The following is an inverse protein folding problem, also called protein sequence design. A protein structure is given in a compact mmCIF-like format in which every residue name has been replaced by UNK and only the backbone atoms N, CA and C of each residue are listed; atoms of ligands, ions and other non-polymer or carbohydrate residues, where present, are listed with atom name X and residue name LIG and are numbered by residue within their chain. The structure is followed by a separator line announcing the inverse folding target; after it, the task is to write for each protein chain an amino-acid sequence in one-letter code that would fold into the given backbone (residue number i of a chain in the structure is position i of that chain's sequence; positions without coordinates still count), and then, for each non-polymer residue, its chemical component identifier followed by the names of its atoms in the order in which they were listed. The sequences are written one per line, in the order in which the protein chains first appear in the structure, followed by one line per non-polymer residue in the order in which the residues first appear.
data_IF_937200499003
#
_entry.id   IF_937200499003
#
_cell.length_a   1.000
_cell.length_b   1.000
_cell.length_c   1.000
_cell.angle_alpha   90.00
_cell.angle_beta   90.00
_cell.angle_gamma   90.00
#
_symmetry.space_group_name_H-M   'P 1'
#
loop_
_entity.id
_entity.type
_entity.pdbx_description
1 polymer ?
#
# COMPACT_ATOMS: atom_id res chain seq x y z
N UNK A 1 -17.70 28.69 7.52
CA UNK A 1 -16.00 28.96 7.82
C UNK A 1 -15.71 28.80 6.35
N UNK A 2 -14.97 29.89 5.66
CA UNK A 2 -14.89 29.77 4.24
C UNK A 2 -13.26 29.45 4.24
N UNK A 3 -13.15 27.60 3.42
CA UNK A 3 -11.75 27.20 3.47
C UNK A 3 -10.89 28.20 2.61
N UNK A 4 -11.16 29.04 1.58
CA UNK A 4 -9.96 29.97 1.19
C UNK A 4 -9.78 30.76 1.82
N UNK A 5 -9.60 31.05 2.91
CA UNK A 5 -9.29 31.97 4.07
C UNK A 5 -8.11 31.27 5.22
N UNK A 6 -7.78 29.88 4.92
CA UNK A 6 -7.05 29.36 5.66
C UNK A 6 -5.80 28.54 4.92
N UNK A 7 -4.71 29.33 6.32
CA UNK A 7 -3.62 29.09 5.91
C UNK A 7 -2.84 27.36 6.58
N UNK A 8 -2.56 26.49 5.79
CA UNK A 8 -1.86 25.14 6.65
C UNK A 8 -0.56 25.69 7.31
N UNK A 9 0.26 24.70 8.05
CA UNK A 9 1.05 25.21 9.15
C UNK A 9 2.28 25.19 8.29
N UNK A 10 2.48 24.55 6.93
CA UNK A 10 3.88 25.03 6.10
C UNK A 10 3.53 26.20 4.97
N UNK A 11 2.49 26.83 5.14
CA UNK A 11 1.94 27.88 3.98
C UNK A 11 2.77 29.02 5.23
N UNK A 12 2.93 28.80 6.29
CA UNK A 12 3.24 30.08 7.38
C UNK A 12 4.84 29.97 7.42
N UNK A 13 5.35 31.21 6.97
CA UNK A 13 6.82 31.20 7.25
C UNK A 13 7.20 32.67 8.32
N UNK A 14 8.31 32.76 8.61
CA UNK A 14 8.82 33.94 9.76
C UNK A 14 8.85 35.36 8.76
N UNK A 15 8.95 35.55 7.45
CA UNK A 15 9.04 36.59 6.50
C UNK A 15 7.51 36.86 6.67
N UNK A 16 6.34 36.31 6.93
CA UNK A 16 4.87 36.85 7.15
C UNK A 16 4.94 37.14 8.53
N UNK A 17 6.09 38.03 8.92
CA UNK A 17 6.10 38.81 9.91
C UNK A 17 4.95 40.21 10.30
N UNK A 18 3.80 39.89 11.46
CA UNK A 18 2.77 40.76 11.50
C UNK A 18 2.02 40.28 10.72
N UNK A 19 1.30 39.52 9.23
CA UNK A 19 0.63 39.14 8.66
C UNK A 19 -0.38 38.47 9.24
N UNK A 20 -1.67 38.41 8.97
CA UNK A 20 -2.79 37.73 10.33
C UNK A 20 -3.08 36.64 9.09
N UNK A 21 -3.21 35.85 9.71
CA UNK A 21 -3.67 34.40 9.27
C UNK A 21 -4.64 33.66 10.41
N UNK A 22 -5.19 32.42 9.96
CA UNK A 22 -6.15 31.92 9.98
C UNK A 22 -5.18 30.29 10.06
N UNK A 23 -5.96 29.79 10.87
CA UNK A 23 -5.28 28.06 11.23
C UNK A 23 -6.64 27.10 11.71
N UNK A 24 -6.36 26.38 11.56
CA UNK A 24 -7.65 25.26 11.82
C UNK A 24 -7.13 24.38 12.03
N UNK A 25 -7.26 23.54 13.00
CA UNK A 25 -6.75 21.72 13.87
C UNK A 25 -6.98 21.76 14.71
N UNK A 26 -6.14 20.60 15.49
CA UNK A 26 -6.37 19.78 16.83
C UNK A 26 -5.28 19.92 17.72
N UNK A 27 -5.83 20.64 18.96
CA UNK A 27 -4.86 20.95 19.89
C UNK A 27 -3.95 19.81 20.02
N UNK A 28 -2.51 20.25 20.38
CA UNK A 28 -2.04 19.08 19.94
C UNK A 28 -1.57 18.82 21.38
N UNK A 29 -1.26 19.90 21.97
CA UNK A 29 -0.56 20.00 23.53
C UNK A 29 -1.10 21.57 23.52
N UNK A 30 -0.78 21.84 25.07
CA UNK A 30 -0.89 23.11 26.00
C UNK A 30 0.15 22.91 27.09
N UNK A 31 0.77 23.85 27.09
CA UNK A 31 1.95 24.06 27.67
C UNK A 31 2.00 25.68 28.70
N UNK A 32 1.02 25.78 29.86
CA UNK A 32 1.07 26.73 31.19
C UNK A 32 3.13 26.59 31.85
N UNK A 33 3.73 27.79 31.35
CA UNK A 33 4.53 28.16 32.11
C UNK A 33 4.51 29.32 33.19
N UNK A 34 3.33 29.74 33.67
CA UNK A 34 2.91 31.03 34.63
C UNK A 34 2.77 32.35 33.62
N UNK A 35 3.74 32.87 33.46
CA UNK A 35 3.31 34.13 32.59
C UNK A 35 2.75 33.90 31.24
N UNK A 36 3.12 32.81 30.56
CA UNK A 36 3.11 32.83 28.71
C UNK A 36 2.22 30.79 28.78
N UNK A 37 1.75 30.83 28.10
CA UNK A 37 0.76 29.96 27.65
C UNK A 37 1.30 29.53 26.04
N UNK A 38 1.74 28.02 25.85
CA UNK A 38 1.79 27.94 24.26
C UNK A 38 0.73 26.63 24.29
N UNK A 39 0.01 26.90 23.25
CA UNK A 39 -0.93 25.69 22.36
C UNK A 39 -0.25 25.08 21.19
N UNK A 40 0.02 24.69 21.00
CA UNK A 40 0.49 23.65 19.70
C UNK A 40 -0.60 23.05 19.29
N UNK A 41 -1.08 23.54 18.18
CA UNK A 41 -2.07 23.48 17.14
C UNK A 41 -1.68 22.14 15.84
N UNK A 42 -2.01 21.39 15.66
CA UNK A 42 -1.60 20.56 14.22
C UNK A 42 -2.84 20.60 13.66
N UNK A 43 -2.05 20.43 12.15
CA UNK A 43 -2.75 20.18 10.92
C UNK A 43 -2.50 19.22 10.36
N UNK A 44 -2.79 19.05 9.02
CA UNK A 44 -2.29 17.30 8.20
C UNK A 44 -0.90 18.08 7.91
N UNK A 45 -0.25 19.56 8.02
CA UNK A 45 1.31 19.28 7.09
C UNK A 45 2.15 19.28 7.95
N UNK A 46 1.75 19.97 9.44
CA UNK A 46 2.78 20.07 10.47
C UNK A 46 1.79 20.89 12.35
N UNK A 47 2.77 21.49 12.53
CA UNK A 47 2.16 22.04 14.05
C UNK A 47 2.68 23.42 13.73
N UNK A 48 2.00 24.91 14.42
CA UNK A 48 1.96 25.48 14.56
C UNK A 48 1.96 25.96 16.22
N UNK A 49 2.91 26.80 16.88
CA UNK A 49 3.14 27.18 18.12
C UNK A 49 1.95 28.52 17.98
N UNK A 50 0.59 28.46 19.11
CA UNK A 50 0.08 29.93 19.63
C UNK A 50 0.60 30.01 20.67
N UNK A 51 1.15 31.29 21.04
CA UNK A 51 1.20 31.76 22.03
C UNK A 51 0.58 33.09 22.80
N UNK A 52 0.01 32.87 23.95
CA UNK A 52 -0.46 33.59 25.01
C UNK A 52 -0.15 34.16 25.51
N UNK A 53 0.63 35.77 26.08
CA UNK A 53 1.33 36.04 26.86
C UNK A 53 0.02 36.62 28.13
N UNK A 54 0.14 36.00 29.22
CA UNK A 54 -0.90 36.25 30.11
C UNK A 54 -1.53 38.15 30.42
N UNK A 55 0.02 38.74 30.44
CA UNK A 55 -0.42 40.46 30.85
C UNK A 55 -0.71 40.86 29.54
N UNK A 56 -0.97 40.75 28.21
CA UNK A 56 -1.42 40.97 27.13
C UNK A 56 -2.60 40.62 26.67
N UNK A 57 -2.31 39.26 26.56
CA UNK A 57 -3.73 38.95 25.91
C UNK A 57 -4.81 38.80 26.84
N UNK A 58 -6.03 39.66 25.94
CA UNK A 58 -7.41 39.09 26.62
C UNK A 58 -7.92 38.19 27.49
N UNK A 59 -7.85 38.17 28.95
CA UNK A 59 -8.66 37.21 29.66
C UNK A 59 -9.31 36.24 28.89
N UNK A 60 -10.56 36.73 28.39
CA UNK A 60 -10.90 35.35 27.75
C UNK A 60 -10.72 34.62 27.06
N UNK A 61 -9.38 34.34 26.31
CA UNK A 61 -8.56 33.49 25.45
C UNK A 61 -8.03 32.80 26.26
N UNK A 62 -7.20 33.53 27.59
CA UNK A 62 -6.62 32.48 28.42
C UNK A 62 -7.66 31.72 28.59
N UNK A 63 -8.46 32.02 29.53
CA UNK A 63 -10.10 31.26 29.65
C UNK A 63 -10.39 29.88 28.76
N UNK A 64 -10.74 30.44 28.01
CA UNK A 64 -10.62 29.60 26.59
C UNK A 64 -9.64 28.37 26.29
N UNK A 65 -8.18 28.89 26.20
CA UNK A 65 -7.13 27.93 25.77
C UNK A 65 -7.02 26.75 27.39
N UNK A 66 -7.46 27.18 28.66
CA UNK A 66 -7.14 26.61 30.17
C UNK A 66 -8.76 25.38 29.50
N UNK A 67 -9.53 25.82 29.42
CA UNK A 67 -10.87 25.40 28.99
C UNK A 67 -10.77 23.72 27.75
N UNK A 68 -9.75 23.65 27.04
CA UNK A 68 -9.11 23.20 26.28
C UNK A 68 -9.06 21.83 26.52
N UNK A 69 -9.14 20.49 26.13
CA UNK A 69 -8.82 19.10 26.32
C UNK A 69 -7.60 18.96 25.11
N UNK A 70 -6.74 17.94 24.77
CA UNK A 70 -5.41 17.61 23.82
C UNK A 70 -6.84 17.10 22.61
N UNK A 71 -6.63 16.94 21.94
CA UNK A 71 -7.31 16.76 20.62
C UNK A 71 -8.64 17.62 20.31
N UNK A 72 -9.18 18.51 21.33
CA UNK A 72 -10.10 19.64 20.43
C UNK A 72 -9.97 19.82 19.54
N UNK A 73 -10.82 20.41 18.72
CA UNK A 73 -10.74 20.83 17.10
C UNK A 73 -11.08 22.70 17.64
N UNK A 74 -9.61 23.25 16.93
CA UNK A 74 -9.55 24.85 17.15
C UNK A 74 -9.78 25.38 15.61
N UNK A 75 -10.26 26.82 15.37
CA UNK A 75 -9.91 27.77 14.87
C UNK A 75 -8.81 28.99 15.44
N UNK A 76 -7.64 29.59 15.12
CA UNK A 76 -7.16 30.76 15.55
C UNK A 76 -7.01 31.69 14.25
N UNK A 77 -7.35 32.26 14.63
CA UNK A 77 -6.98 33.73 14.20
C UNK A 77 -6.29 34.72 14.89
N UNK A 78 -4.74 35.43 14.28
CA UNK A 78 -3.84 36.18 14.72
C UNK A 78 -2.49 36.41 14.02
N UNK A 79 -1.47 36.84 14.12
CA UNK A 79 -1.07 37.62 13.81
C UNK A 79 0.77 36.45 13.83
N UNK A 80 1.13 36.23 12.85
CA UNK A 80 2.60 35.86 12.62
C UNK A 80 3.62 36.58 12.97
N UNK A 81 4.15 36.06 13.91
CA UNK A 81 5.50 36.70 14.63
C UNK A 81 7.00 35.61 14.77
N UNK A 82 7.79 36.14 14.32
CA UNK A 82 9.49 35.05 14.28
C UNK A 82 9.77 34.99 15.25
N UNK A 83 10.06 33.22 15.48
CA UNK A 83 10.20 32.90 16.58
C UNK A 83 11.35 31.70 16.61
N UNK A 84 12.70 32.05 16.32
CA UNK A 84 13.14 30.60 15.72
C UNK A 84 13.38 29.30 16.57
N UNK A 85 12.62 29.43 17.94
CA UNK A 85 12.78 27.69 18.99
C UNK A 85 11.12 27.27 18.74
N UNK A 86 10.49 27.86 17.81
CA UNK A 86 8.86 27.53 17.57
C UNK A 86 9.40 26.74 16.48
N UNK A 87 8.41 25.93 16.54
CA UNK A 87 8.15 24.73 15.38
C UNK A 87 7.94 25.77 13.95
N UNK A 88 8.43 25.55 12.75
CA UNK A 88 8.54 26.31 11.82
C UNK A 88 9.06 27.61 12.05
N UNK A 89 9.87 28.05 12.81
CA UNK A 89 10.04 29.19 12.96
C UNK A 89 9.48 30.52 13.30
N UNK A 90 7.91 30.05 13.42
CA UNK A 90 7.05 31.36 14.02
C UNK A 90 6.15 30.72 15.12
N UNK A 91 5.53 31.81 15.37
CA UNK A 91 4.78 31.76 16.64
C UNK A 91 3.55 32.43 15.97
N UNK A 92 2.16 32.03 16.44
CA UNK A 92 0.97 33.11 16.22
C UNK A 92 0.63 33.82 17.67
N UNK A 93 0.56 34.85 17.40
CA UNK A 93 -0.15 35.78 18.11
C UNK A 93 -1.71 35.47 18.50
N UNK A 94 -2.46 34.74 19.31
CA UNK A 94 -3.75 35.17 18.51
C UNK A 94 -4.93 36.22 18.81
N UNK A 95 -5.58 37.04 18.14
CA UNK A 95 -6.54 37.77 18.06
C UNK A 95 -7.88 37.03 18.49
N UNK A 96 -8.47 35.80 18.06
CA UNK A 96 -9.28 35.05 18.13
C UNK A 96 -8.77 33.79 18.15
N UNK A 97 -9.57 32.34 18.87
CA UNK A 97 -9.68 31.59 19.37
C UNK A 97 -10.82 30.91 19.28
N UNK A 98 -11.92 29.73 18.39
CA UNK A 98 -12.82 29.09 18.60
C UNK A 98 -12.99 27.91 18.66
N UNK A 99 -13.45 27.29 19.93
CA UNK A 99 -13.69 25.95 20.14
C UNK A 99 -14.96 25.44 18.90
N UNK A 100 -14.50 24.53 17.84
CA UNK A 100 -15.23 24.07 16.66
C UNK A 100 -15.72 22.60 17.29
N UNK A 101 -14.75 22.33 18.18
CA UNK A 101 -15.80 20.43 18.47
C UNK A 101 -14.34 20.10 20.10
N UNK A 102 -14.76 19.75 20.84
CA UNK A 102 -14.49 19.49 21.97
C UNK A 102 -13.89 18.02 22.38
N UNK A 103 -13.11 17.35 22.49
CA UNK A 103 -12.73 15.82 22.47
C UNK A 103 -12.85 15.74 23.75
N UNK A 104 -13.21 14.47 24.28
CA UNK A 104 -13.24 13.63 25.15
C UNK A 104 -11.81 13.52 25.81
N UNK A 105 -11.84 13.53 27.38
CA UNK A 105 -10.78 13.20 28.06
C UNK A 105 -10.53 12.14 29.45
N UNK A 106 -10.49 10.66 29.46
CA UNK A 106 -8.87 11.14 28.64
C UNK A 106 -9.16 10.40 27.51
N UNK A 107 -8.46 10.92 26.26
CA UNK A 107 -8.17 10.08 25.17
C UNK A 107 -7.52 8.93 25.32
N UNK A 108 -8.04 7.53 24.19
CA UNK A 108 -8.00 6.13 24.00
C UNK A 108 -6.35 5.89 23.99
N UNK A 109 -5.63 6.83 23.38
CA UNK A 109 -4.33 6.03 23.25
C UNK A 109 -3.17 7.80 23.04
N UNK A 110 -2.09 7.79 23.13
CA UNK A 110 -0.96 9.33 23.45
C UNK A 110 -1.04 9.64 21.44
N UNK A 111 -1.27 10.41 21.01
CA UNK A 111 -1.08 11.08 19.81
C UNK A 111 0.40 11.83 19.69
N UNK A 112 1.18 12.00 20.48
CA UNK A 112 2.27 12.62 20.61
C UNK A 112 3.55 11.95 20.38
N UNK A 113 3.26 10.36 20.26
CA UNK A 113 3.62 9.31 20.08
C UNK A 113 5.19 9.88 21.38
N UNK A 114 4.50 9.73 22.91
CA UNK A 114 6.00 9.95 23.78
C UNK A 114 5.41 7.96 24.79
N UNK A 115 3.69 8.00 24.39
CA UNK A 115 3.75 6.85 25.13
C UNK A 115 3.02 6.00 24.21
N UNK A 116 4.03 4.99 23.87
CA UNK A 116 3.74 3.48 22.82
C UNK A 116 2.27 2.79 23.25
N UNK A 117 1.28 2.79 22.44
CA UNK A 117 0.18 1.90 22.16
C UNK A 117 0.49 0.56 21.56
N UNK A 118 0.34 -0.63 21.83
CA UNK A 118 0.04 -1.88 21.26
C UNK A 118 -0.50 -1.83 19.92
N UNK A 119 -0.72 -2.78 19.48
CA UNK A 119 -0.90 -2.61 17.15
C UNK A 119 -2.45 -3.13 17.65
N UNK A 120 -3.35 -3.68 18.40
CA UNK A 120 -4.51 -3.72 18.87
C UNK A 120 -4.56 -2.43 19.29
N UNK A 121 -5.01 -2.27 20.21
CA UNK A 121 -5.00 -0.04 20.69
C UNK A 121 -4.90 0.84 20.05
N UNK A 122 -4.14 0.35 19.17
CA UNK A 122 -3.78 1.80 17.82
C UNK A 122 -5.22 1.11 16.59
N UNK A 123 -5.14 -0.10 16.76
CA UNK A 123 -6.26 -0.63 15.51
C UNK A 123 -7.62 -0.52 16.13
N UNK A 124 -8.12 -0.29 17.21
CA UNK A 124 -9.15 -0.08 17.87
C UNK A 124 -9.49 1.41 17.74
N UNK A 125 -8.68 2.15 17.77
CA UNK A 125 -8.78 3.79 17.70
C UNK A 125 -7.92 4.27 16.88
N UNK A 126 -8.43 3.76 15.93
CA UNK A 126 -7.21 3.96 14.52
C UNK A 126 -7.76 5.53 13.95
N UNK A 127 -8.56 6.09 14.22
CA UNK A 127 -9.18 7.77 13.84
C UNK A 127 -8.06 7.94 14.46
N UNK A 128 -7.40 8.03 15.67
CA UNK A 128 -6.63 8.66 16.86
C UNK A 128 -5.50 8.16 16.00
N UNK A 129 -5.12 7.18 16.35
CA UNK A 129 -4.32 6.27 15.32
C UNK A 129 -3.43 7.51 14.48
N UNK A 130 -4.10 7.54 13.50
CA UNK A 130 -3.87 7.89 12.12
C UNK A 130 -3.99 9.59 12.35
N UNK A 131 -4.16 10.49 13.17
CA UNK A 131 -3.81 11.76 13.80
C UNK A 131 -2.21 11.67 14.29
N UNK A 132 -1.44 11.17 14.15
CA UNK A 132 0.06 10.70 14.82
C UNK A 132 0.86 11.06 13.75
N UNK A 133 2.23 11.71 13.24
CA UNK A 133 2.65 12.04 12.61
C UNK A 133 3.37 10.93 11.23
N UNK A 134 3.56 10.01 12.40
CA UNK A 134 4.93 9.12 11.59
C UNK A 134 3.39 8.57 10.77
N UNK A 135 2.42 8.15 11.46
CA UNK A 135 1.53 6.91 11.29
C UNK A 135 0.63 7.25 9.94
N UNK A 136 0.39 9.06 9.76
CA UNK A 136 -0.04 9.86 9.07
C UNK A 136 1.06 9.75 7.80
N UNK A 137 2.10 9.98 7.92
CA UNK A 137 3.34 9.98 6.64
C UNK A 137 3.71 8.96 6.05
N UNK A 138 2.74 7.86 6.65
CA UNK A 138 2.96 6.50 5.73
C UNK A 138 1.58 6.46 4.62
N UNK A 139 0.49 7.03 5.01
CA UNK A 139 -0.55 7.37 3.80
C UNK A 139 -0.59 8.66 2.90
N UNK A 140 0.54 9.44 3.29
CA UNK A 140 1.18 9.94 2.44
C UNK A 140 1.85 10.01 1.47
N UNK A 141 2.81 8.64 1.59
CA UNK A 141 3.62 8.10 1.16
C UNK A 141 2.81 6.88 -0.06
N UNK A 142 2.06 6.42 0.76
CA UNK A 142 0.90 5.37 -0.25
C UNK A 142 -0.17 6.34 -1.11
N UNK A 143 0.14 7.19 -0.74
CA UNK A 143 -0.65 8.41 -2.00
C UNK A 143 0.51 8.99 -3.34
N UNK A 144 1.40 8.88 -3.03
CA UNK A 144 2.83 9.20 -3.82
C UNK A 144 2.96 7.84 -4.24
N UNK A 145 3.01 6.83 -3.89
CA UNK A 145 2.90 5.61 -4.59
C UNK A 145 2.38 5.57 -5.89
N UNK A 146 0.68 5.35 -5.46
CA UNK A 146 -0.13 5.20 -6.10
C UNK A 146 -0.64 5.91 -7.45
N UNK A 147 0.37 7.62 -7.33
CA UNK A 147 0.38 8.58 -8.16
C UNK A 147 1.56 7.82 -9.05
N UNK A 148 2.60 7.58 -8.43
CA UNK A 148 3.60 6.91 -9.15
C UNK A 148 3.38 5.89 -9.84
N UNK A 149 2.67 4.79 -9.90
CA UNK A 149 2.34 3.95 -10.74
C UNK A 149 1.21 4.13 -11.16
N UNK A 150 0.20 4.96 -11.38
CA UNK A 150 -0.49 5.40 -12.61
C UNK A 150 0.07 5.98 -13.77
N UNK A 151 1.11 7.36 -13.31
CA UNK A 151 1.35 7.95 -14.28
C UNK A 151 2.68 7.38 -15.03
N UNK A 152 3.39 6.41 -14.52
CA UNK A 152 4.31 5.40 -15.25
C UNK A 152 3.22 4.46 -16.10
N UNK A 153 2.01 3.61 -15.97
CA UNK A 153 1.75 2.54 -16.60
C UNK A 153 0.98 3.72 -17.83
N UNK A 154 0.13 4.84 -17.70
CA UNK A 154 -0.12 5.65 -18.60
C UNK A 154 1.12 6.44 -19.48
N UNK A 155 2.16 6.04 -19.15
CA UNK A 155 3.15 6.74 -20.06
C UNK A 155 3.37 5.71 -20.86
N UNK A 156 3.56 3.95 -20.46
CA UNK A 156 4.05 3.33 -21.06
C UNK A 156 2.39 3.10 -22.29
N UNK A 157 1.24 3.16 -22.07
CA UNK A 157 0.13 3.30 -22.85
C UNK A 157 -0.29 2.13 -22.71
N UNK A 158 -0.59 2.02 -21.45
CA UNK A 158 -1.71 1.26 -20.05
C UNK A 158 -2.67 2.36 -20.06
N UNK A 159 -4.62 1.22 -20.67
CA UNK A 159 -5.51 1.99 -20.39
C UNK A 159 -6.33 1.38 -18.54
N UNK A 160 -6.16 2.32 -17.71
CA UNK A 160 -6.92 1.87 -16.32
C UNK A 160 -8.29 1.63 -16.67
N UNK A 161 -8.63 -0.13 -15.99
CA UNK A 161 -9.89 -0.09 -16.58
C UNK A 161 -10.50 -0.93 -14.87
N UNK A 162 -11.51 -0.78 -14.69
CA UNK A 162 -12.03 -1.27 -13.32
C UNK A 162 -13.21 -2.80 -13.91
N UNK A 163 -12.68 -4.06 -13.07
CA UNK A 163 -13.27 -5.16 -13.28
C UNK A 163 -14.05 -5.36 -12.38
N UNK A 164 -15.34 -6.33 -12.33
CA UNK A 164 -16.30 -6.38 -11.40
C UNK A 164 -15.56 -7.06 -10.39
N UNK A 165 -16.15 -6.82 -8.92
CA UNK A 165 -15.33 -7.46 -7.63
C UNK A 165 -16.60 -8.90 -6.97
N UNK A 166 -18.12 -8.89 -7.57
CA UNK A 166 -18.67 -9.54 -7.10
C UNK A 166 -18.85 -10.68 -8.37
N UNK A 167 -18.27 -11.62 -7.95
CA UNK A 167 -18.36 -12.83 -8.92
C UNK A 167 -18.88 -14.20 -8.68
N UNK A 168 -19.23 -14.84 -10.30
CA UNK A 168 -19.73 -16.38 -9.73
C UNK A 168 -19.31 -16.88 -9.41
N UNK A 169 -17.79 -17.32 -9.71
CA UNK A 169 -16.97 -18.42 -9.64
C UNK A 169 -15.72 -18.39 -8.79
N UNK A 170 -14.86 -18.98 -8.34
CA UNK A 170 -13.75 -18.73 -8.50
C UNK A 170 -12.88 -18.91 -9.40
N UNK A 171 -11.56 -17.45 -9.32
CA UNK A 171 -10.65 -16.65 -10.30
C UNK A 171 -9.41 -18.00 -10.43
N UNK A 172 -8.77 -18.48 -8.89
CA UNK A 172 -7.96 -19.15 -8.88
C UNK A 172 -8.01 -20.86 -8.21
N UNK A 173 -9.00 -21.77 -9.07
CA UNK A 173 -8.82 -22.71 -7.91
C UNK A 173 -9.64 -22.69 -6.37
N UNK A 174 -10.44 -22.39 -6.30
CA UNK A 174 -11.61 -22.23 -5.23
C UNK A 174 -11.22 -21.78 -3.80
N UNK A 175 -10.06 -22.17 -3.52
CA UNK A 175 -9.41 -21.99 -2.00
C UNK A 175 -9.81 -20.56 -1.29
N UNK A 176 -10.05 -19.94 -0.46
CA UNK A 176 -10.11 -18.76 0.46
C UNK A 176 -11.04 -17.91 -0.51
N UNK A 177 -12.44 -18.01 -0.83
CA UNK A 177 -13.33 -17.33 -1.21
C UNK A 177 -14.25 -16.71 -0.23
N UNK A 178 -14.59 -15.47 -0.16
CA UNK A 178 -15.59 -15.11 0.97
C UNK A 178 -16.79 -15.20 -0.07
N UNK A 179 -17.90 -16.54 0.10
CA UNK A 179 -19.38 -16.52 -0.09
C UNK A 179 -19.92 -15.22 0.39
N UNK A 180 -21.17 -14.50 -0.54
CA UNK A 180 -21.85 -14.03 -0.62
C UNK A 180 -23.34 -14.20 -1.01
N UNK A 181 -24.32 -13.65 -0.51
CA UNK A 181 -25.70 -14.06 -1.18
C UNK A 181 -25.93 -12.56 -2.20
N UNK A 182 -26.14 -12.62 -3.52
CA UNK A 182 -26.22 -11.85 -4.28
C UNK A 182 -27.95 -12.07 -4.69
N UNK A 183 -28.99 -11.64 -3.96
CA UNK A 183 -30.32 -12.07 -4.23
C UNK A 183 -30.40 -13.32 -3.78
N UNK A 184 -31.00 -13.81 -4.88
CA UNK A 184 -31.60 -15.31 -5.08
C UNK A 184 -30.71 -17.26 -5.46
N UNK A 185 -28.96 -15.98 -5.33
CA UNK A 185 -27.80 -16.81 -5.63
C UNK A 185 -26.99 -16.44 -4.99
N UNK A 186 -26.03 -17.61 -4.74
CA UNK A 186 -24.92 -17.52 -4.01
C UNK A 186 -23.65 -16.67 -5.65
N UNK A 187 -22.92 -15.85 -4.56
CA UNK A 187 -21.91 -15.18 -5.64
C UNK A 187 -20.42 -14.98 -4.22
N UNK A 188 -19.44 -14.89 -4.88
CA UNK A 188 -18.23 -14.42 -4.17
C UNK A 188 -17.86 -13.11 -4.70
N UNK A 189 -16.74 -12.77 -3.44
CA UNK A 189 -15.81 -11.44 -3.41
C UNK A 189 -14.63 -12.32 -4.53
N UNK A 190 -14.34 -11.29 -5.20
CA UNK A 190 -13.37 -11.83 -6.28
C UNK A 190 -11.43 -11.60 -5.47
N UNK A 191 -10.83 -12.84 -5.18
CA UNK A 191 -9.28 -12.92 -5.18
C UNK A 191 -8.68 -12.12 -6.31
N UNK A 192 -8.79 -11.80 -7.58
CA UNK A 192 -7.97 -11.16 -8.50
C UNK A 192 -8.79 -10.64 -9.79
N UNK A 193 -8.52 -9.51 -10.06
CA UNK A 193 -9.22 -9.27 -11.78
C UNK A 193 -8.56 -10.21 -12.89
N UNK A 194 -8.22 -11.86 -12.28
CA UNK A 194 -6.99 -12.24 -13.34
C UNK A 194 -8.22 -12.54 -15.04
N UNK A 195 -9.26 -13.06 -14.79
CA UNK A 195 -9.93 -13.56 -15.64
C UNK A 195 -10.51 -12.17 -16.79
N UNK A 196 -11.09 -11.50 -15.85
CA UNK A 196 -11.20 -10.02 -16.70
C UNK A 196 -10.05 -9.54 -17.73
N UNK A 197 -9.12 -9.02 -17.06
CA UNK A 197 -7.59 -8.49 -17.94
C UNK A 197 -7.35 -9.68 -19.03
N UNK A 198 -7.73 -10.73 -18.74
CA UNK A 198 -7.14 -11.74 -20.15
C UNK A 198 -8.16 -11.32 -21.15
N UNK A 199 -9.53 -11.55 -20.81
CA UNK A 199 -10.72 -11.11 -21.71
C UNK A 199 -10.50 -10.08 -22.28
N UNK A 200 -10.13 -8.95 -21.46
CA UNK A 200 -10.00 -7.59 -22.10
C UNK A 200 -8.75 -7.66 -23.52
N UNK A 201 -7.52 -8.93 -23.16
CA UNK A 201 -7.29 -8.58 -24.25
C UNK A 201 -7.31 -9.16 -25.57
N UNK A 202 -8.65 -9.69 -25.59
CA UNK A 202 -9.30 -10.55 -27.20
C UNK A 202 -10.27 -9.31 -27.38
N UNK A 203 -10.66 -8.10 -26.46
CA UNK A 203 -11.39 -7.05 -27.00
C UNK A 203 -10.66 -6.29 -27.21
N UNK A 204 -8.96 -6.01 -28.09
CA UNK A 204 -8.29 -4.99 -28.75
C UNK A 204 -7.81 -3.94 -27.28
N UNK A 205 -7.84 -4.40 -26.57
CA UNK A 205 -6.94 -2.85 -25.34
C UNK A 205 -5.71 -3.00 -25.35
N UNK A 206 -5.10 -3.78 -25.94
CA UNK A 206 -3.48 -4.36 -25.57
C UNK A 206 -2.87 -4.32 -24.65
N UNK A 207 -3.06 -3.39 -23.86
CA UNK A 207 -2.74 -2.76 -22.40
C UNK A 207 -3.12 -2.55 -21.55
N UNK A 208 -3.74 -3.16 -19.99
CA UNK A 208 -4.63 -2.80 -19.31
C UNK A 208 -3.96 -2.80 -17.99
N UNK A 209 -4.72 -2.13 -16.92
CA UNK A 209 -4.08 -2.15 -15.79
C UNK A 209 -5.13 -2.09 -14.64
N UNK A 210 -5.26 -2.09 -13.74
CA UNK A 210 -6.28 -1.97 -12.51
C UNK A 210 -5.56 -2.01 -10.99
N UNK A 211 -6.25 -0.89 -10.64
CA UNK A 211 -5.50 -0.30 -9.01
C UNK A 211 -7.15 -1.08 -8.18
N UNK A 212 -7.04 -2.08 -7.64
CA UNK A 212 -8.15 -2.45 -7.22
C UNK A 212 -8.29 -3.12 -5.58
N UNK A 213 -9.24 -3.22 -5.03
CA UNK A 213 -9.29 -4.52 -4.04
C UNK A 213 -9.50 -5.67 -4.55
N UNK A 214 -8.75 -6.51 -3.45
CA UNK A 214 -8.99 -8.14 -3.91
C UNK A 214 -9.19 -8.57 -2.67
N UNK A 215 -9.82 -9.58 -2.49
CA UNK A 215 -10.36 -10.55 -0.91
C UNK A 215 -10.02 -11.77 -1.22
N UNK A 216 -9.20 -12.12 0.23
CA UNK A 216 -8.79 -13.40 0.01
C UNK A 216 -9.19 -14.17 1.41
N UNK A 217 -9.94 -15.19 1.98
CA UNK A 217 -10.60 -15.87 2.82
C UNK A 217 -9.39 -16.06 3.93
N UNK A 218 -8.16 -15.68 3.35
CA UNK A 218 -6.78 -16.70 4.25
C UNK A 218 -7.15 -16.88 5.77
N UNK A 219 -7.20 -18.11 6.05
CA UNK A 219 -7.43 -18.35 7.78
C UNK A 219 -5.85 -17.93 8.26
N UNK A 220 -5.06 -17.92 7.53
CA UNK A 220 -3.64 -17.27 8.93
C UNK A 220 -3.93 -15.61 9.19
N UNK A 221 -3.60 -15.79 10.60
CA UNK A 221 -3.27 -14.49 10.99
C UNK A 221 -1.72 -14.25 10.97
N UNK A 222 -1.24 -13.81 10.14
CA UNK A 222 0.33 -13.53 9.89
C UNK A 222 0.27 -12.05 10.04
N UNK A 223 1.95 -11.53 9.94
CA UNK A 223 2.43 -9.80 9.52
C UNK A 223 2.55 -10.21 7.99
N UNK A 224 2.07 -10.55 7.32
CA UNK A 224 2.70 -10.62 6.12
C UNK A 224 0.97 -10.42 5.23
N UNK A 225 -0.45 -11.11 5.80
CA UNK A 225 -1.34 -11.37 4.79
C UNK A 225 -2.45 -10.73 5.87
N UNK A 226 -3.85 -10.03 5.18
CA UNK A 226 -4.81 -9.48 5.31
C UNK A 226 -5.70 -10.10 4.24
N UNK A 227 -6.99 -10.38 4.72
CA UNK A 227 -7.70 -10.66 3.51
C UNK A 227 -8.59 -9.71 2.56
N UNK A 228 -8.25 -8.42 2.94
CA UNK A 228 -8.93 -7.38 2.02
C UNK A 228 -7.79 -6.26 1.58
N UNK A 229 -6.86 -6.68 0.33
CA UNK A 229 -5.65 -5.70 0.01
C UNK A 229 -5.72 -4.70 -1.27
N UNK A 230 -5.27 -4.20 -1.68
CA UNK A 230 -4.82 -3.22 -2.93
C UNK A 230 -4.11 -4.15 -3.55
N UNK A 231 -4.65 -4.70 -4.72
CA UNK A 231 -4.18 -5.33 -5.74
C UNK A 231 -3.72 -4.26 -7.00
N UNK A 232 -2.34 -4.53 -7.80
CA UNK A 232 -1.89 -3.41 -9.38
C UNK A 232 -1.48 -4.62 -9.98
N UNK A 233 -2.32 -4.45 -10.98
CA UNK A 233 -2.70 -5.59 -11.93
C UNK A 233 -2.63 -4.96 -13.45
N UNK A 234 -1.57 -5.40 -14.11
CA UNK A 234 -1.46 -5.63 -15.70
C UNK A 234 -1.76 -7.11 -16.15
N UNK A 235 -2.04 -6.73 -17.48
CA UNK A 235 -1.90 -7.22 -18.87
C UNK A 235 -1.72 -7.04 -19.96
N UNK A 236 -1.21 -7.74 -20.69
CA UNK A 236 -0.20 -6.48 -21.92
C UNK A 236 0.16 -8.24 -23.20
N UNK A 237 -1.33 -7.66 -24.17
CA UNK A 237 -1.05 -8.05 -25.41
C UNK A 237 0.45 -8.39 -26.29
N UNK A 238 0.75 -9.38 -27.13
CA UNK A 238 1.80 -9.42 -27.96
C UNK A 238 3.17 -9.61 -26.87
N UNK A 239 2.90 -9.96 -25.55
CA UNK A 239 4.24 -9.94 -24.83
C UNK A 239 4.51 -11.15 -24.14
N UNK A 240 5.68 -11.80 -24.14
CA UNK A 240 6.18 -12.80 -23.56
C UNK A 240 6.46 -12.62 -21.55
N UNK A 241 6.58 -13.26 -20.88
CA UNK A 241 7.06 -13.34 -19.49
C UNK A 241 8.18 -12.79 -19.02
N UNK A 242 9.22 -12.03 -20.04
CA UNK A 242 10.43 -11.41 -19.65
C UNK A 242 9.62 -10.04 -20.51
N UNK A 243 9.14 -9.69 -21.22
CA UNK A 243 8.41 -8.04 -21.89
C UNK A 243 7.93 -7.73 -20.26
N UNK A 244 6.41 -8.27 -20.13
CA UNK A 244 5.84 -7.82 -18.12
C UNK A 244 6.90 -7.85 -17.28
N UNK A 245 8.33 -8.82 -16.53
CA UNK A 245 9.31 -8.50 -16.14
C UNK A 245 10.25 -7.25 -16.28
N UNK A 246 10.29 -6.53 -17.50
CA UNK A 246 10.99 -5.37 -17.60
C UNK A 246 10.76 -3.93 -17.19
N UNK A 247 8.89 -4.59 -17.43
CA UNK A 247 7.92 -3.16 -17.34
C UNK A 247 8.09 -3.07 -15.61
N UNK A 248 7.88 -4.12 -14.88
CA UNK A 248 7.76 -4.10 -13.46
C UNK A 248 9.10 -3.50 -12.72
N UNK A 249 10.24 -3.87 -13.48
CA UNK A 249 11.60 -3.59 -13.30
C UNK A 249 11.43 -2.43 -13.14
N UNK A 250 11.17 -1.31 -14.44
CA UNK A 250 11.43 0.03 -14.53
C UNK A 250 10.04 0.76 -13.85
N UNK A 251 8.79 -0.23 -13.22
CA UNK A 251 7.92 0.78 -12.36
C UNK A 251 8.65 0.84 -10.49
N UNK A 252 9.03 -0.95 -10.75
CA UNK A 252 9.68 -0.32 -9.04
C UNK A 252 10.50 0.77 -8.97
N UNK A 253 11.79 0.71 -9.88
CA UNK A 253 12.63 1.71 -9.80
C UNK A 253 12.08 3.44 -10.34
N UNK A 254 11.18 3.14 -10.97
CA UNK A 254 10.15 4.44 -11.06
C UNK A 254 9.39 5.10 -9.74
N UNK A 255 8.74 4.00 -9.24
CA UNK A 255 8.25 4.55 -7.94
C UNK A 255 9.18 4.68 -6.41
N UNK A 256 10.20 3.97 -6.40
CA UNK A 256 11.42 4.07 -5.48
C UNK A 256 12.23 5.91 -5.80
N UNK A 257 12.30 6.52 -6.95
CA UNK A 257 12.94 7.72 -7.41
C UNK A 257 11.74 8.63 -7.24
N UNK A 258 10.19 8.39 -7.64
CA UNK A 258 8.96 9.45 -7.60
C UNK A 258 8.84 9.63 -6.30
N UNK A 259 8.82 8.31 -4.94
CA UNK A 259 8.73 8.89 -3.99
C UNK A 259 9.87 9.05 -2.89
N UNK A 260 10.99 8.94 -3.30
CA UNK A 260 11.98 9.93 -2.63
C UNK A 260 12.30 11.33 -3.31
N UNK A 261 11.82 11.30 -4.43
CA UNK A 261 11.43 13.18 -4.80
C UNK A 261 10.25 13.74 -4.12
N UNK A 262 8.92 13.00 -4.03
CA UNK A 262 7.87 13.77 -4.04
C UNK A 262 7.20 13.74 -2.34
N UNK A 263 7.96 12.45 -1.57
CA UNK A 263 7.10 12.38 -0.37
C UNK A 263 9.03 12.64 0.70
N UNK A 264 9.62 13.42 0.14
CA UNK A 264 11.07 13.61 1.10
C UNK A 264 10.55 13.48 2.56
N UNK A 265 9.58 14.65 2.76
CA UNK A 265 9.42 14.87 4.22
C UNK A 265 8.47 14.39 5.08
N UNK A 266 8.01 13.23 4.46
CA UNK A 266 7.09 12.11 4.98
C UNK A 266 8.30 10.88 5.26
N UNK A 267 9.06 10.45 4.46
CA UNK A 267 10.52 9.93 4.48
C UNK A 267 10.97 10.46 5.60
N UNK A 268 11.74 11.49 5.78
CA UNK A 268 12.48 12.29 6.75
C UNK A 268 11.71 11.82 7.94
N UNK A 269 10.34 11.79 8.12
CA UNK A 269 9.73 11.28 9.60
C UNK A 269 9.64 10.33 10.05
N UNK A 270 9.79 9.38 9.17
CA UNK A 270 9.67 8.15 9.18
C UNK A 270 11.27 7.27 9.29
N UNK A 271 12.12 8.50 9.59
CA UNK A 271 13.49 8.12 9.28
C UNK A 271 13.94 7.25 8.46
N UNK A 272 13.12 6.94 7.35
CA UNK A 272 13.43 5.84 6.16
C UNK A 272 14.33 6.53 4.79
N UNK A 273 15.17 5.76 4.86
CA UNK A 273 16.06 5.68 3.26
C UNK A 273 15.66 5.02 2.60
N UNK A 274 15.03 4.81 1.00
CA UNK A 274 14.83 3.72 0.69
C UNK A 274 15.90 3.50 -0.71
N UNK A 275 16.68 2.73 -0.58
CA UNK A 275 17.19 2.21 -1.74
C UNK A 275 16.82 2.03 -3.42
N UNK A 276 16.89 2.88 -4.10
CA UNK A 276 16.57 3.06 -5.55
C UNK A 276 17.02 1.42 -6.03
N UNK A 277 15.89 0.56 -6.38
CA UNK A 277 16.63 -0.63 -7.17
C UNK A 277 17.26 -0.03 -8.82
N UNK A 278 18.09 -0.61 -8.79
CA UNK A 278 18.81 -0.75 -10.67
C UNK A 278 18.47 -1.90 -11.32
N UNK A 279 17.77 -1.88 -12.18
CA UNK A 279 17.72 -3.15 -13.67
C UNK A 279 18.91 -2.78 -13.81
N UNK A 280 18.92 -4.10 -14.63
CA UNK A 280 18.12 -5.64 -14.51
C UNK A 280 18.35 -6.17 -13.07
N UNK A 281 17.26 -6.68 -12.52
CA UNK A 281 17.62 -7.52 -11.38
C UNK A 281 18.03 -8.92 -11.45
N UNK A 282 18.54 -9.35 -10.49
CA UNK A 282 18.63 -10.74 -10.44
C UNK A 282 17.71 -11.92 -10.76
N UNK A 283 18.18 -12.87 -11.69
CA UNK A 283 17.00 -14.16 -11.76
C UNK A 283 17.68 -14.86 -10.89
N UNK A 284 16.89 -15.74 -10.56
CA UNK A 284 17.12 -17.39 -9.60
C UNK A 284 15.82 -18.13 -10.38
N UNK A 285 16.60 -19.27 -10.94
CA UNK A 285 15.53 -20.26 -11.26
C UNK A 285 14.84 -21.00 -9.88
N UNK A 286 13.70 -21.03 -10.08
CA UNK A 286 13.22 -21.98 -9.18
C UNK A 286 14.02 -23.28 -8.60
N UNK A 287 14.61 -23.78 -9.45
CA UNK A 287 15.44 -25.12 -9.06
C UNK A 287 16.17 -24.75 -8.36
N UNK A 288 17.43 -23.56 -9.01
CA UNK A 288 18.78 -22.82 -7.64
C UNK A 288 17.72 -22.43 -6.37
N UNK A 289 17.08 -22.15 -6.57
CA UNK A 289 16.47 -21.34 -4.96
C UNK A 289 15.96 -22.36 -4.40
N UNK A 290 15.34 -23.80 -4.53
CA UNK A 290 15.32 -24.65 -4.01
C UNK A 290 16.59 -25.55 -3.04
N UNK A 291 17.98 -25.33 -4.32
CA UNK A 291 18.94 -26.12 -3.80
C UNK A 291 19.80 -25.10 -2.68
N UNK A 292 19.29 -23.69 -2.53
CA UNK A 292 19.63 -22.85 -1.75
C UNK A 292 19.09 -23.29 0.15
N UNK A 293 18.04 -23.28 -0.43
CA UNK A 293 16.91 -23.44 0.68
C UNK A 293 17.42 -24.66 1.50
N UNK A 294 17.81 -25.43 0.69
CA UNK A 294 18.07 -26.84 1.01
C UNK A 294 19.37 -26.47 2.24
N UNK A 295 20.46 -26.42 1.39
CA UNK A 295 21.68 -25.90 1.97
C UNK A 295 21.92 -25.29 3.11
N UNK A 296 20.64 -24.39 3.30
CA UNK A 296 20.51 -23.21 4.39
C UNK A 296 18.88 -24.34 5.55
N UNK A 297 19.45 -25.45 5.39
CA UNK A 297 18.53 -26.46 6.58
C UNK A 297 17.28 -26.69 6.39
N UNK A 298 16.62 -26.16 5.03
CA UNK A 298 15.31 -26.51 4.64
C UNK A 298 14.64 -27.18 3.94
N UNK A 299 13.97 -28.87 4.04
CA UNK A 299 14.02 -29.88 3.27
C UNK A 299 12.38 -29.45 2.43
N UNK A 300 12.90 -29.10 0.79
CA UNK A 300 11.80 -29.23 -0.04
C UNK A 300 11.85 -30.26 -0.59
N UNK A 301 10.95 -30.31 -1.30
CA UNK A 301 10.70 -31.16 -2.47
C UNK A 301 10.61 -30.34 -3.93
N UNK A 302 10.79 -30.98 -4.78
CA UNK A 302 10.30 -30.35 -6.25
C UNK A 302 9.03 -30.24 -6.12
N UNK A 303 8.52 -29.07 -6.25
CA UNK A 303 7.00 -28.92 -6.65
C UNK A 303 6.49 -28.25 -5.43
N UNK A 304 7.11 -28.20 -4.21
CA UNK A 304 6.31 -27.31 -3.21
C UNK A 304 6.60 -25.92 -3.19
N UNK A 305 5.64 -25.23 -2.41
CA UNK A 305 6.16 -24.00 -2.73
C UNK A 305 7.44 -23.67 -1.16
N UNK A 306 7.30 -22.33 -1.83
CA UNK A 306 8.47 -21.98 -0.93
C UNK A 306 7.87 -21.63 0.66
N UNK A 307 8.68 -21.95 2.10
CA UNK A 307 8.14 -21.96 3.04
C UNK A 307 8.55 -20.06 3.70
N UNK A 308 8.22 -19.36 4.04
CA UNK A 308 8.55 -18.11 4.81
C UNK A 308 10.36 -18.24 5.28
N UNK A 309 10.40 -19.29 5.69
CA UNK A 309 11.82 -19.72 6.19
C UNK A 309 12.59 -20.22 5.05
N UNK A 310 12.49 -20.63 3.99
CA UNK A 310 13.43 -20.74 2.89
C UNK A 310 13.29 -19.51 1.63
N UNK A 311 12.14 -18.73 1.73
CA UNK A 311 12.25 -17.39 1.38
C UNK A 311 13.25 -16.31 2.23
N UNK A 312 13.38 -16.56 3.50
CA UNK A 312 14.22 -15.97 4.02
C UNK A 312 15.61 -15.96 4.07
N UNK A 313 16.25 -17.99 4.02
CA UNK A 313 17.15 -17.71 3.40
C UNK A 313 17.56 -17.67 1.69
N UNK A 314 16.89 -17.69 1.04
CA UNK A 314 17.23 -17.23 -0.17
C UNK A 314 17.29 -16.19 -0.51
N UNK A 315 16.86 -14.59 0.02
CA UNK A 315 16.96 -13.71 0.23
C UNK A 315 18.14 -13.18 0.78
N UNK A 316 18.96 -13.86 1.96
CA UNK A 316 19.71 -13.48 2.49
C UNK A 316 21.04 -13.97 1.49
N UNK A 317 20.95 -14.90 0.96
CA UNK A 317 21.51 -15.31 0.38
C UNK A 317 22.23 -14.92 -0.69
N UNK A 318 21.22 -14.25 -1.72
CA UNK A 318 21.15 -13.41 -2.72
C UNK A 318 21.51 -12.16 -1.95
N UNK A 319 20.81 -11.09 -1.35
CA UNK A 319 21.71 -10.25 -0.75
C UNK A 319 23.11 -10.20 -0.16
N UNK A 320 23.99 -11.32 0.14
CA UNK A 320 24.93 -11.30 0.81
C UNK A 320 26.13 -11.06 -0.92
N UNK A 321 25.67 -12.35 -1.57
CA UNK A 321 26.21 -12.54 -2.85
C UNK A 321 25.90 -11.21 -3.36
N UNK A 322 24.95 -10.47 -4.09
CA UNK A 322 24.45 -9.52 -5.39
C UNK A 322 24.76 -8.15 -4.69
N UNK A 323 24.40 -7.56 -3.26
CA UNK A 323 23.68 -6.96 -3.17
C UNK A 323 22.25 -6.71 -3.24
N UNK A 324 21.82 -6.97 -3.95
CA UNK A 324 20.33 -6.79 -4.58
C UNK A 324 19.55 -6.90 -3.36
N UNK A 325 18.56 -6.57 -2.88
CA UNK A 325 17.48 -6.33 -2.27
C UNK A 325 16.15 -6.88 -2.93
N UNK A 326 16.05 -6.77 -4.83
CA UNK A 326 14.96 -7.37 -5.62
C UNK A 326 15.47 -8.15 -6.50
N UNK A 327 14.88 -9.57 -7.14
CA UNK A 327 15.49 -10.30 -7.78
C UNK A 327 13.72 -11.42 -7.77
N UNK A 328 14.35 -12.05 -9.13
CA UNK A 328 13.00 -12.26 -9.83
C UNK A 328 13.29 -14.00 -9.20
N UNK A 329 12.43 -15.11 -8.92
CA UNK A 329 12.43 -16.00 -9.38
C UNK A 329 11.65 -16.88 -10.13
N UNK A 330 11.93 -17.15 -10.95
CA UNK A 330 11.89 -17.91 -12.61
C UNK A 330 11.63 -19.51 -12.91
N UNK A 331 10.90 -20.03 -13.85
CA UNK A 331 11.16 -21.10 -14.19
C UNK A 331 10.39 -21.92 -13.17
N UNK A 332 9.04 -21.26 -12.72
CA UNK A 332 8.13 -22.41 -11.52
C UNK A 332 7.84 -23.39 -12.14
N UNK A 333 7.01 -24.45 -11.32
CA UNK A 333 7.06 -26.10 -11.71
C UNK A 333 5.45 -25.76 -11.99
N UNK A 334 5.17 -25.87 -12.99
CA UNK A 334 3.64 -25.71 -14.06
C UNK A 334 3.13 -26.62 -12.40
N UNK A 335 2.58 -27.41 -12.00
CA UNK A 335 1.93 -27.81 -11.11
C UNK A 335 1.39 -27.05 -10.22
N UNK A 336 2.11 -25.90 -9.50
CA UNK A 336 2.65 -25.08 -8.32
C UNK A 336 1.18 -23.81 -8.61
N UNK A 337 1.61 -23.43 -10.14
CA UNK A 337 1.25 -22.42 -11.07
C UNK A 337 -0.33 -22.28 -11.33
N UNK A 338 -0.78 -21.36 -11.54
CA UNK A 338 -2.63 -21.20 -11.45
C UNK A 338 -2.64 -22.25 -13.72
N UNK A 339 -4.08 -22.81 -13.50
CA UNK A 339 -4.20 -23.40 -14.94
C UNK A 339 -3.80 -22.48 -16.13
N UNK A 340 -3.88 -21.21 -16.17
CA UNK A 340 -3.88 -20.08 -17.28
C UNK A 340 -1.91 -20.01 -17.39
N UNK A 341 -0.96 -20.16 -16.72
CA UNK A 341 0.44 -20.23 -17.12
C UNK A 341 0.84 -20.45 -18.04
N UNK A 342 1.57 -20.54 -18.64
CA UNK A 342 1.83 -21.07 -19.67
C UNK A 342 3.02 -21.88 -19.17
N UNK A 343 2.91 -23.40 -20.12
CA UNK A 343 4.51 -24.08 -19.81
C UNK A 343 5.55 -23.98 -20.47
N UNK A 344 6.79 -24.51 -20.48
CA UNK A 344 8.24 -24.14 -21.54
C UNK A 344 7.52 -25.05 -22.74
N UNK A 345 7.39 -24.58 -23.30
CA UNK A 345 7.35 -26.21 -25.18
C UNK A 345 8.61 -27.20 -24.57
N UNK A 346 9.69 -27.42 -24.38
CA UNK A 346 10.77 -27.98 -24.25
C UNK A 346 10.57 -28.81 -22.86
N UNK A 347 9.95 -27.85 -22.02
CA UNK A 347 9.94 -28.70 -20.90
C UNK A 347 8.62 -28.04 -19.85
N UNK A 348 7.62 -28.91 -20.25
CA UNK A 348 5.99 -28.52 -20.04
C UNK A 348 6.07 -28.94 -18.23
N UNK A 349 6.69 -29.36 -17.67
CA UNK A 349 6.97 -29.55 -15.82
C UNK A 349 7.44 -27.87 -15.42
N UNK A 350 7.83 -27.01 -16.28
CA UNK A 350 8.38 -25.86 -15.43
C UNK A 350 7.09 -25.18 -16.33
N UNK A 351 7.21 -23.59 -15.44
CA UNK A 351 5.93 -22.37 -16.29
C UNK A 351 7.19 -21.40 -16.71
N UNK A 352 6.18 -20.78 -17.76
CA UNK A 352 6.70 -19.41 -17.99
C UNK A 352 6.55 -18.32 -16.81
N UNK A 353 6.55 -18.94 -15.65
CA UNK A 353 5.84 -17.93 -14.59
C UNK A 353 7.17 -17.27 -13.68
N UNK A 354 6.77 -15.84 -12.66
CA UNK A 354 7.72 -15.70 -11.82
C UNK A 354 7.62 -14.98 -10.88
N UNK A 355 7.72 -14.68 -9.95
CA UNK A 355 7.56 -14.17 -8.58
C UNK A 355 8.93 -12.86 -8.22
N UNK A 356 8.13 -11.69 -8.12
CA UNK A 356 9.23 -10.66 -7.66
C UNK A 356 9.57 -10.73 -6.03
N UNK A 357 10.91 -11.38 -5.79
CA UNK A 357 10.95 -10.77 -4.10
C UNK A 357 11.48 -9.92 -3.99
N UNK A 358 11.51 -8.97 -2.50
CA UNK A 358 11.97 -8.22 -1.99
C UNK A 358 12.70 -8.71 -0.31
N UNK A 359 13.75 -8.85 -1.20
CA UNK A 359 14.35 -9.88 0.33
C UNK A 359 13.83 -11.24 0.63
N UNK A 360 13.31 -11.20 2.07
CA UNK A 360 12.10 -12.39 1.86
C UNK A 360 10.53 -12.25 2.05
N UNK A 361 10.07 -11.00 0.95
CA UNK A 361 8.58 -10.91 0.66
C UNK A 361 8.46 -11.11 -0.77
N UNK A 362 7.43 -12.15 -1.28
CA UNK A 362 7.33 -11.70 -2.52
C UNK A 362 6.47 -10.24 -2.82
N UNK A 363 6.44 -9.46 -3.74
CA UNK A 363 5.92 -8.42 -3.56
C UNK A 363 4.82 -8.50 -4.76
N UNK A 364 5.39 -9.67 -5.89
CA UNK A 364 4.32 -9.61 -6.98
C UNK A 364 4.65 -10.82 -7.58
N UNK A 365 3.71 -11.74 -8.39
CA UNK A 365 3.47 -12.77 -9.31
C UNK A 365 2.96 -12.59 -10.76
N UNK A 366 3.54 -13.06 -11.53
CA UNK A 366 2.89 -13.11 -12.84
C UNK A 366 3.52 -14.24 -13.58
N UNK A 367 2.87 -14.30 -15.00
CA UNK A 367 3.43 -15.50 -16.01
C UNK A 367 3.21 -14.47 -17.33
N UNK A 368 3.75 -15.54 -18.44
CA UNK A 368 3.05 -15.67 -19.83
C UNK A 368 2.12 -16.54 -19.75
N UNK A 369 0.81 -16.12 -20.50
CA UNK A 369 -0.29 -17.15 -20.37
C UNK A 369 -0.76 -17.86 -21.47
N UNK A 370 -1.39 -18.84 -21.33
CA UNK A 370 -1.50 -19.45 -22.36
C UNK A 370 -2.72 -18.97 -23.26
N UNK A 371 -2.70 -18.81 -24.71
CA UNK A 371 -3.81 -18.47 -25.51
C UNK A 371 -4.46 -19.50 -26.01
N UNK A 372 -3.78 -20.15 -26.21
CA UNK A 372 -4.62 -21.78 -27.10
C UNK A 372 -5.77 -22.07 -26.31
N UNK A 373 -6.93 -21.99 -26.59
CA UNK A 373 -8.25 -22.71 -26.05
C UNK A 373 -8.41 -23.66 -25.61
N UNK A 374 -7.56 -25.05 -26.26
CA UNK A 374 -7.61 -26.83 -26.13
C UNK A 374 -6.77 -26.48 -25.27
N UNK A 375 -5.31 -26.22 -25.00
CA UNK A 375 -4.38 -26.57 -24.17
C UNK A 375 -5.06 -25.66 -22.69
N UNK A 376 -5.61 -24.40 -22.58
CA UNK A 376 -6.61 -23.90 -21.25
C UNK A 376 -7.07 -24.95 -20.81
N UNK A 377 -8.36 -25.50 -21.68
CA UNK A 377 -9.04 -26.41 -21.03
C UNK A 377 -8.38 -27.75 -20.17
N UNK A 378 -7.35 -28.08 -21.37
CA UNK A 378 -6.90 -29.11 -20.76
C UNK A 378 -6.29 -28.65 -19.40
N UNK A 379 -5.25 -27.74 -19.32
CA UNK A 379 -5.03 -27.41 -18.10
C UNK A 379 -5.86 -27.37 -16.45
N UNK A 380 -7.23 -26.46 -17.26
CA UNK A 380 -8.63 -26.66 -16.27
C UNK A 380 -8.69 -28.05 -15.59
N UNK A 381 -8.81 -28.94 -16.73
CA UNK A 381 -8.73 -30.49 -16.32
C UNK A 381 -7.88 -30.96 -15.00
N UNK A 382 -6.85 -30.76 -15.83
CA UNK A 382 -5.79 -30.66 -14.95
C UNK A 382 -5.17 -30.69 -13.57
N UNK A 383 -6.06 -29.30 -13.12
CA UNK A 383 -6.33 -29.01 -11.97
C UNK A 383 -7.47 -29.10 -11.15
N UNK A 384 -8.14 -30.37 -11.61
CA UNK A 384 -9.16 -31.21 -11.29
C UNK A 384 -10.45 -29.92 -11.16
N UNK A 385 -10.60 -28.88 -12.19
CA UNK A 385 -11.50 -27.97 -12.30
C UNK A 385 -12.18 -28.04 -12.90
N UNK A 386 -13.76 -27.85 -13.52
CA UNK A 386 -14.54 -27.77 -14.51
C UNK A 386 -14.34 -27.07 -15.64
N UNK A 387 -14.36 -27.22 -16.79
CA UNK A 387 -14.64 -25.95 -17.66
C UNK A 387 -15.56 -25.68 -17.85
N UNK A 388 -16.85 -26.14 -18.09
CA UNK A 388 -18.14 -25.42 -17.18
C UNK A 388 -18.59 -24.23 -17.06
N UNK A 389 -17.63 -24.60 -15.82
CA UNK A 389 -18.18 -23.17 -14.99
C UNK A 389 -17.16 -22.13 -14.99
N UNK A 390 -16.25 -22.21 -16.46
CA UNK A 390 -15.20 -21.40 -16.72
C UNK A 390 -15.67 -21.01 -18.51
N UNK A 391 -16.91 -21.45 -18.61
CA UNK A 391 -17.35 -21.02 -20.26
C UNK A 391 -17.09 -19.95 -20.50
N UNK A 392 -17.88 -18.40 -19.70
CA UNK A 392 -17.45 -17.74 -20.13
C UNK A 392 -16.01 -16.79 -20.24
N UNK A 393 -15.09 -17.49 -19.73
CA UNK A 393 -13.67 -16.93 -19.65
C UNK A 393 -13.28 -17.70 -21.25
N UNK A 394 -13.61 -18.93 -21.04
CA UNK A 394 -12.94 -19.87 -22.15
C UNK A 394 -13.50 -19.22 -23.31
N UNK A 395 -14.86 -18.91 -23.26
CA UNK A 395 -15.46 -18.44 -24.90
C UNK A 395 -14.46 -17.16 -25.65
N UNK A 396 -13.87 -16.17 -25.11
CA UNK A 396 -13.08 -15.28 -25.96
C UNK A 396 -11.72 -16.38 -26.54
N UNK A 397 -11.25 -17.30 -26.03
CA UNK A 397 -10.08 -18.19 -26.72
C UNK A 397 -10.40 -18.04 -27.44
N UNK A 398 -11.55 -18.81 -28.07
CA UNK A 398 -12.51 -19.28 -28.99
C UNK A 398 -12.27 -18.14 -30.42
N UNK A 399 -12.05 -16.99 -30.19
CA UNK A 399 -12.31 -16.13 -31.36
C UNK A 399 -11.57 -15.18 -31.25
N UNK A 400 -10.51 -15.14 -31.44
CA UNK A 400 -8.82 -15.17 -31.54
C UNK A 400 -8.75 -14.07 -30.21
N UNK A 401 -7.56 -14.62 -29.22
CA UNK A 401 -7.07 -14.00 -28.41
C UNK A 401 -5.33 -13.52 -28.80
N UNK A 402 -4.50 -12.43 -28.19
CA UNK A 402 -3.09 -13.11 -28.66
C UNK A 402 -2.29 -13.59 -27.65
N UNK A 403 -0.87 -13.96 -27.91
CA UNK A 403 -0.28 -13.86 -26.95
C UNK A 403 -0.09 -13.43 -25.96
N UNK A 404 -0.16 -13.33 -24.51
CA UNK A 404 -0.29 -12.28 -23.42
C UNK A 404 0.38 -12.35 -22.19
N UNK A 405 0.63 -11.66 -21.64
CA UNK A 405 1.60 -12.01 -20.28
C UNK A 405 1.09 -10.68 -19.53
N UNK A 406 1.67 -10.61 -18.03
CA UNK A 406 0.59 -9.99 -17.10
C UNK A 406 1.13 -10.23 -15.23
N UNK A 407 1.03 -9.09 -14.27
CA UNK A 407 1.39 -9.79 -13.10
C UNK A 407 0.65 -8.91 -12.11
N UNK A 408 0.43 -9.34 -10.59
CA UNK A 408 -0.16 -8.81 -10.10
C UNK A 408 1.07 -8.25 -9.17
N UNK A 409 0.51 -6.91 -8.46
CA UNK A 409 1.77 -6.58 -7.24
C UNK A 409 0.70 -6.33 -6.11
N UNK A 410 1.42 -6.13 -5.01
CA UNK A 410 0.59 -6.47 -4.07
C UNK A 410 1.14 -4.52 -3.30
N UNK A 411 0.30 -4.00 -3.35
CA UNK A 411 0.07 -2.34 -3.12
C UNK A 411 0.88 -2.42 -1.33
N UNK A 412 0.21 -2.82 -0.56
CA UNK A 412 0.73 -3.25 1.05
C UNK A 412 2.37 -4.04 1.00
N UNK A 413 2.59 -4.59 0.47
CA UNK A 413 3.85 -5.58 0.24
C UNK A 413 5.00 -4.46 -0.17
N UNK A 414 4.28 -3.72 -1.49
CA UNK A 414 5.15 -2.84 -1.33
C UNK A 414 5.66 -1.45 -0.91
N UNK A 415 4.77 -1.10 0.04
CA UNK A 415 4.75 -0.11 0.76
C UNK A 415 5.65 -0.23 2.24
N UNK A 416 5.44 -1.76 2.86
CA UNK A 416 6.00 -2.82 3.69
C UNK A 416 7.71 -2.72 3.33
N UNK A 417 8.17 -2.98 2.00
CA UNK A 417 9.43 -3.06 1.54
C UNK A 417 9.92 -1.61 1.94
N UNK A 418 9.53 -0.90 1.35
CA UNK A 418 9.92 0.60 0.37
C UNK A 418 10.08 1.47 1.98
N UNK A 419 9.22 0.95 3.41
CA UNK A 419 9.16 1.49 4.03
C UNK A 419 9.76 1.11 5.38
N UNK A 420 10.22 -0.02 4.99
CA UNK A 420 10.59 -1.17 6.09
C UNK A 420 9.83 -1.74 7.17
N UNK A 421 8.53 -1.67 7.04
CA UNK A 421 7.31 -1.98 7.66
C UNK A 421 7.51 -3.57 8.03
N UNK A 422 7.25 -4.04 9.01
CA UNK A 422 7.04 -5.16 9.43
C UNK A 422 5.76 -5.92 9.45
N UNK A 423 4.65 -5.01 9.84
CA UNK A 423 3.61 -5.36 9.63
C UNK A 423 2.52 -5.59 8.86
N UNK A 424 1.70 -5.46 8.02
CA UNK A 424 1.08 -5.25 6.78
C UNK A 424 -0.14 -4.27 7.21
N UNK A 425 -0.55 -4.48 8.64
CA UNK A 425 -1.79 -4.02 8.91
C UNK A 425 -1.57 -2.19 9.01
N UNK A 426 0.08 -2.15 9.11
CA UNK A 426 0.19 -0.66 9.35
C UNK A 426 0.43 0.24 8.02
N UNK A 427 -0.05 -0.63 7.07
CA UNK A 427 -0.07 -0.05 5.36
C UNK A 427 -1.23 0.15 5.14
N UNK A 428 -2.52 -0.43 6.33
CA UNK A 428 -4.10 -0.28 5.38
C UNK A 428 -4.41 0.86 6.23
N UNK A 429 -5.56 1.84 6.22
CA UNK A 429 -5.98 2.40 7.06
C UNK A 429 -6.81 1.67 7.90
N UNK A 430 -7.64 0.94 7.05
CA UNK A 430 -8.85 0.08 8.41
C UNK A 430 -8.29 -1.37 7.78
N UNK A 431 -7.86 -2.62 8.47
CA UNK A 431 -7.29 -3.61 7.57
C UNK A 431 -8.26 -4.42 8.08
N UNK A 432 -8.35 -5.39 7.12
CA UNK A 432 -9.30 -6.46 7.57
C UNK A 432 -8.38 -7.43 7.59
N UNK A 433 -8.85 -8.90 8.71
CA UNK A 433 -8.36 -10.16 8.69
C UNK A 433 -9.03 -10.61 9.65
N UNK A 434 -8.93 -11.92 9.67
CA UNK A 434 -9.34 -13.14 10.18
C UNK A 434 -10.28 -12.62 11.36
N UNK A 435 -9.52 -11.65 12.87
CA UNK A 435 -10.63 -11.05 13.69
C UNK A 435 -10.99 -9.89 13.41
N UNK A 436 -10.62 -8.77 12.81
CA UNK A 436 -10.86 -8.03 12.43
C UNK A 436 -12.31 -7.40 11.48
N UNK A 437 -13.53 -7.00 11.75
CA UNK A 437 -14.12 -6.63 10.73
C UNK A 437 -14.36 -4.91 11.10
N UNK A 438 -14.39 -4.98 12.12
CA UNK A 438 -14.34 -3.03 12.67
C UNK A 438 -13.52 -2.77 13.66
N UNK A 439 -12.59 -1.27 14.13
CA UNK A 439 -13.80 -0.27 12.41
C UNK A 439 -13.22 -0.61 11.24
#
# INVERSE_FOLDING_TARGET
MHSERRHYTDQITPEMGSEEVTIAGWVHEIRDLGGIIFMLVRDREGIAQVTLFKKTTPPRLVSAVKSLSRESVVTVRGRVKPEKKAPGGYEIVPDEIQLLSKAASPLPMDTTGKVDADLETRLDSRFIDLRRPDVHAIFRIRHHVLQSVRSFLTSEGFIEVTTPKVVATATEGGTALFPITYFEREAFLNQSPQLFKQMLMSAGFDRVFEIGPIFRAEEHDTRKHLNEVTSIDIEASFADHNDVMKILERLITHVYTEVCRDAEKSLNRLKVTPEIPEPPFERLKYAEAIEIAREGGEELAWGEDLTTAAETIIGEVIHETTKANHYFIIDWPTETKPFYAMPHENEPEISKAFDLMHRNIEISSGAQRIHNAEQLTERIKEQGLEPESFESYLKPFKYGIPPHAGWGLGLERLLMTLLNIENIRNTVLFPRDRKRLSP
#
